data_IF_744286081600
#
_entry.id   IF_744286081600
#
_cell.length_a   1.000
_cell.length_b   1.000
_cell.length_c   1.000
_cell.angle_alpha   90.00
_cell.angle_beta   90.00
_cell.angle_gamma   90.00
#
_symmetry.space_group_name_H-M   'P 1'
#
loop_
_entity.id
_entity.type
_entity.pdbx_description
1 polymer ?
#
# COMPACT_ATOMS: atom_id res chain seq x y z
N UNK A 1 11.64 19.43 3.86
CA UNK A 1 10.82 18.13 3.56
C UNK A 1 9.77 18.31 3.03
N UNK A 2 9.23 17.40 1.89
CA UNK A 2 8.30 17.85 1.44
C UNK A 2 7.16 16.58 1.22
N UNK A 3 8.57 15.13 1.02
CA UNK A 3 7.95 13.45 0.70
C UNK A 3 8.47 13.00 1.98
N UNK A 4 7.19 12.17 2.39
CA UNK A 4 8.02 11.26 3.99
C UNK A 4 7.77 9.93 3.04
N UNK A 5 8.67 8.80 2.65
CA UNK A 5 8.91 7.54 2.16
C UNK A 5 8.53 7.04 3.98
N UNK A 6 7.47 5.67 4.21
CA UNK A 6 8.16 4.77 4.70
C UNK A 6 7.16 3.21 4.43
N UNK A 7 8.40 2.49 5.39
CA UNK A 7 8.34 1.37 4.65
C UNK A 7 7.34 0.61 5.13
N UNK A 8 6.04 0.77 5.62
CA UNK A 8 4.94 0.13 6.21
C UNK A 8 4.25 0.95 7.13
N UNK A 9 2.87 0.37 7.25
CA UNK A 9 1.68 1.21 8.09
C UNK A 9 1.86 2.09 9.16
N UNK A 10 2.52 1.22 10.02
CA UNK A 10 3.40 1.85 11.90
C UNK A 10 3.97 3.25 11.56
N UNK A 11 5.47 3.33 10.52
CA UNK A 11 6.29 4.08 10.23
C UNK A 11 5.23 5.65 9.49
N UNK A 12 4.16 5.04 8.71
CA UNK A 12 3.55 6.40 8.16
C UNK A 12 2.65 7.08 9.48
N UNK A 13 1.99 6.12 10.36
CA UNK A 13 1.44 6.61 11.74
C UNK A 13 2.24 7.74 12.33
N UNK A 14 3.61 7.26 12.73
CA UNK A 14 4.66 7.75 13.24
C UNK A 14 5.14 9.23 12.90
N UNK A 15 5.46 9.40 11.38
CA UNK A 15 5.78 10.08 10.93
C UNK A 15 3.97 11.28 10.66
N UNK A 16 3.10 11.00 10.00
CA UNK A 16 2.44 11.73 10.47
C UNK A 16 2.18 12.48 11.44
N UNK A 17 2.49 11.88 13.13
CA UNK A 17 2.38 12.10 13.81
C UNK A 17 3.06 13.42 14.43
N UNK A 18 4.51 13.09 13.88
CA UNK A 18 5.39 13.73 14.20
C UNK A 18 5.40 15.09 13.64
N UNK A 19 4.57 14.95 12.35
CA UNK A 19 4.40 16.02 11.50
C UNK A 19 3.50 17.05 11.70
N UNK A 20 2.19 16.69 12.61
CA UNK A 20 1.37 17.01 12.91
C UNK A 20 1.35 17.89 14.07
N UNK A 21 2.68 17.07 15.20
CA UNK A 21 2.82 17.54 16.29
C UNK A 21 3.74 18.56 16.39
N UNK A 22 5.04 19.15 14.99
CA UNK A 22 5.42 19.69 14.50
C UNK A 22 4.83 21.30 14.53
N UNK A 23 3.53 21.18 14.12
CA UNK A 23 2.82 22.25 13.57
C UNK A 23 2.51 22.44 12.10
N UNK A 24 3.32 21.11 11.64
CA UNK A 24 2.94 21.06 9.67
C UNK A 24 2.13 20.23 9.79
N UNK A 25 1.30 20.71 8.46
CA UNK A 25 0.23 19.94 7.47
C UNK A 25 0.56 18.66 7.06
N UNK A 26 -0.22 17.54 7.01
CA UNK A 26 0.28 16.33 5.75
C UNK A 26 -0.74 16.49 4.86
N UNK A 27 -0.32 16.31 3.74
CA UNK A 27 -1.21 16.41 2.48
C UNK A 27 -0.50 16.42 1.49
N UNK A 28 -0.81 16.39 0.23
CA UNK A 28 -0.35 16.05 -1.39
C UNK A 28 0.19 17.20 -1.81
N UNK A 29 -0.52 18.30 -1.65
CA UNK A 29 -0.16 19.84 -2.07
C UNK A 29 1.63 20.83 -1.74
N UNK A 30 2.48 20.28 -2.27
CA UNK A 30 3.23 20.32 -1.58
C UNK A 30 3.80 22.01 -1.57
N UNK A 31 3.39 22.55 -3.00
CA UNK A 31 3.43 23.46 -3.20
C UNK A 31 2.80 24.68 -2.77
N UNK A 32 1.83 23.99 -1.47
CA UNK A 32 1.46 24.91 -0.38
C UNK A 32 2.21 24.74 1.17
N UNK A 33 2.92 23.85 0.80
CA UNK A 33 3.85 23.56 2.21
C UNK A 33 3.12 22.48 3.36
N UNK A 34 2.47 22.09 2.32
CA UNK A 34 1.86 20.41 3.06
C UNK A 34 3.39 19.44 2.53
N UNK A 35 3.21 18.45 3.93
CA UNK A 35 4.25 17.07 3.75
C UNK A 35 3.43 15.95 3.51
N UNK A 36 3.57 15.02 1.73
CA UNK A 36 3.21 14.32 1.66
C UNK A 36 3.79 13.16 1.85
N UNK A 37 3.10 12.18 2.31
CA UNK A 37 3.18 10.46 2.92
C UNK A 37 2.96 9.75 2.19
N UNK A 38 3.87 8.46 1.83
CA UNK A 38 3.79 7.67 1.03
C UNK A 38 4.08 6.26 1.85
N UNK A 39 3.25 5.50 1.76
CA UNK A 39 3.33 4.12 2.77
C UNK A 39 3.57 2.81 1.73
N UNK A 40 3.60 2.08 2.18
CA UNK A 40 3.57 0.57 2.07
C UNK A 40 3.08 -1.01 3.07
N UNK A 41 2.33 -1.73 2.66
CA UNK A 41 2.18 -2.80 3.30
C UNK A 41 0.34 -2.39 2.83
N UNK A 42 -0.68 -1.61 2.93
CA UNK A 42 -1.62 -1.52 2.69
C UNK A 42 -2.38 -2.84 4.06
N UNK A 43 -2.19 -3.12 4.56
CA UNK A 43 -2.72 -4.19 5.39
C UNK A 43 -3.65 -3.60 6.68
N UNK A 44 -3.30 -2.69 7.01
CA UNK A 44 -3.89 -1.92 8.37
C UNK A 44 -5.38 -1.07 7.65
N UNK A 45 -6.56 -1.66 8.26
CA UNK A 45 -7.87 -0.36 8.02
C UNK A 45 -7.69 1.12 8.33
N UNK A 46 -6.99 1.30 9.52
CA UNK A 46 -6.73 2.67 9.64
C UNK A 46 -5.25 3.27 8.35
N UNK A 47 -4.63 2.68 7.81
CA UNK A 47 -3.88 3.22 6.99
C UNK A 47 -4.80 3.49 5.59
N UNK A 48 -5.28 2.51 5.51
CA UNK A 48 -6.35 2.86 4.42
C UNK A 48 -7.45 3.66 4.61
N UNK A 49 -7.79 4.16 5.64
CA UNK A 49 -8.86 4.91 5.93
C UNK A 49 -7.66 6.28 6.26
N UNK A 50 -6.79 6.56 6.41
CA UNK A 50 -5.87 7.46 6.08
C UNK A 50 -5.65 8.17 4.56
N UNK A 51 -5.42 7.07 3.94
CA UNK A 51 -5.84 7.37 2.27
C UNK A 51 -6.60 8.61 2.00
N UNK A 52 -8.26 7.49 2.03
CA UNK A 52 -9.04 8.80 2.05
C UNK A 52 -9.26 10.08 2.75
N UNK A 53 -8.31 10.36 4.03
CA UNK A 53 -8.51 10.97 4.42
C UNK A 53 -7.60 12.18 4.05
N UNK A 54 -6.91 11.93 2.78
CA UNK A 54 -5.67 12.88 2.61
C UNK A 54 -4.75 12.75 3.43
N UNK A 55 -4.30 11.72 4.46
CA UNK A 55 -3.13 12.09 5.42
C UNK A 55 -2.06 11.14 4.58
N UNK A 56 -2.29 9.62 4.22
CA UNK A 56 -1.44 9.02 2.89
C UNK A 56 -1.85 9.54 1.33
N UNK A 57 -0.64 9.63 1.12
CA UNK A 57 -1.31 9.87 -0.37
C UNK A 57 -1.55 8.77 -1.69
N UNK A 58 -0.27 7.73 -1.54
CA UNK A 58 -0.39 6.42 -1.45
C UNK A 58 0.08 5.32 -1.03
N UNK A 59 -0.62 4.13 -1.03
CA UNK A 59 0.07 3.19 -0.75
C UNK A 59 0.09 1.78 -1.66
N UNK A 60 1.63 1.67 -1.63
CA UNK A 60 1.77 0.19 -2.15
C UNK A 60 1.32 -1.17 -1.03
N UNK A 61 1.03 -1.74 -1.51
CA UNK A 61 0.56 -3.48 -1.08
C UNK A 61 1.72 -4.06 -0.94
N UNK A 62 1.70 -4.80 0.19
CA UNK A 62 1.84 -5.68 0.32
C UNK A 62 1.33 -7.15 0.87
N UNK A 63 0.88 -7.68 0.64
CA UNK A 63 -0.20 -9.08 0.29
C UNK A 63 0.36 -9.86 1.61
N UNK A 64 -0.05 -10.19 3.04
CA UNK A 64 0.77 -11.11 3.57
C UNK A 64 -0.05 -12.44 3.59
N UNK A 65 -1.05 -12.35 2.74
CA UNK A 65 -1.92 -14.10 2.59
C UNK A 65 -1.16 -15.08 1.17
N UNK A 66 0.46 -15.47 1.52
CA UNK A 66 0.66 -15.73 1.17
C UNK A 66 0.65 -17.47 0.97
N UNK A 67 0.30 -17.80 1.93
CA UNK A 67 -0.15 -19.16 2.71
C UNK A 67 -0.04 -20.08 1.37
N UNK A 68 -1.44 -19.80 0.51
CA UNK A 68 -1.60 -20.87 -0.68
C UNK A 68 -0.88 -21.07 -1.55
N UNK A 69 0.17 -19.69 -1.83
CA UNK A 69 1.21 -20.34 -2.98
C UNK A 69 2.13 -20.41 -2.14
N UNK A 70 2.30 -20.23 -0.93
CA UNK A 70 3.28 -20.97 -0.26
C UNK A 70 3.08 -23.01 -0.54
N UNK A 71 1.94 -23.50 0.17
CA UNK A 71 1.53 -24.46 -0.06
C UNK A 71 1.51 -25.14 -1.76
N UNK A 72 1.02 -24.26 -2.76
CA UNK A 72 1.31 -24.90 -3.80
C UNK A 72 2.71 -25.13 -4.60
N UNK A 73 3.61 -24.61 -3.93
CA UNK A 73 5.29 -24.96 -4.02
C UNK A 73 5.40 -25.44 -3.51
N UNK A 74 4.80 -26.21 -2.09
CA UNK A 74 5.39 -27.37 -1.54
C UNK A 74 5.00 -28.95 -2.15
N UNK A 75 3.73 -28.40 -2.15
CA UNK A 75 2.93 -29.36 -3.00
C UNK A 75 4.05 -30.33 -4.62
N UNK A 76 4.00 -28.73 -4.88
CA UNK A 76 5.28 -29.26 -6.42
C UNK A 76 6.48 -29.70 -6.18
N UNK A 77 7.02 -29.49 -5.31
CA UNK A 77 8.32 -29.85 -4.49
C UNK A 77 7.92 -31.47 -4.27
N UNK A 78 7.01 -31.53 -3.50
CA UNK A 78 6.60 -32.81 -2.99
C UNK A 78 6.21 -34.08 -3.93
N UNK A 79 6.00 -34.02 -5.28
CA UNK A 79 6.04 -34.13 -6.48
C UNK A 79 6.87 -34.83 -7.43
N UNK A 80 8.03 -34.26 -6.78
CA UNK A 80 9.18 -34.24 -7.87
C UNK A 80 9.39 -33.10 -9.07
N UNK A 81 8.35 -31.92 -8.61
CA UNK A 81 8.79 -31.26 -9.90
C UNK A 81 9.50 -30.31 -9.09
N UNK A 82 10.25 -29.19 -10.37
CA UNK A 82 11.18 -27.75 -9.86
C UNK A 82 10.12 -27.19 -10.14
N UNK A 83 10.26 -25.57 -8.91
CA UNK A 83 10.01 -24.78 -9.06
C UNK A 83 10.34 -23.63 -9.92
N UNK A 84 9.81 -22.63 -9.71
CA UNK A 84 10.44 -21.73 -10.89
C UNK A 84 11.73 -20.54 -9.38
N UNK A 85 12.48 -20.47 -9.48
CA UNK A 85 13.61 -19.45 -8.84
C UNK A 85 12.74 -17.89 -8.66
N UNK A 86 11.95 -17.99 -8.73
CA UNK A 86 11.11 -16.52 -8.90
C UNK A 86 9.53 -16.40 -8.79
N UNK A 87 8.73 -16.18 -8.17
CA UNK A 87 7.20 -15.67 -8.00
C UNK A 87 7.17 -14.26 -7.56
N UNK A 88 6.83 -13.75 -8.95
CA UNK A 88 6.26 -12.09 -8.54
C UNK A 88 4.77 -12.33 -8.15
N UNK A 89 4.35 -11.58 -7.03
CA UNK A 89 2.89 -11.25 -6.80
C UNK A 89 2.30 -10.23 -6.87
N UNK A 90 1.26 -10.18 -7.52
CA UNK A 90 0.16 -8.80 -8.26
C UNK A 90 0.18 -8.58 -6.80
N UNK A 91 0.67 -7.08 -6.58
CA UNK A 91 0.42 -6.43 -5.75
C UNK A 91 -0.54 -5.09 -6.23
N UNK A 92 -1.58 -4.32 -5.44
CA UNK A 92 -1.86 -3.12 -5.96
C UNK A 92 -1.17 -2.00 -5.39
N UNK A 93 -1.84 -0.84 -6.16
CA UNK A 93 -1.66 0.64 -5.55
C UNK A 93 -2.92 1.19 -5.23
N UNK A 94 -2.80 1.88 -4.00
CA UNK A 94 -3.92 2.38 -3.55
C UNK A 94 -3.78 3.87 -3.16
N UNK A 95 -4.80 4.50 -3.78
CA UNK A 95 -5.08 6.41 -3.71
C UNK A 95 -6.44 6.62 -3.81
N UNK A 96 -6.33 7.64 -3.03
CA UNK A 96 -7.68 8.40 -3.09
C UNK A 96 -7.96 9.61 -4.17
N UNK A 97 -6.36 10.16 -4.60
CA UNK A 97 -6.51 11.10 -5.73
C UNK A 97 -7.27 10.57 -7.48
N UNK A 98 -8.34 11.16 -7.61
CA UNK A 98 -9.34 10.11 -8.74
C UNK A 98 -8.10 10.97 -10.25
N UNK A 99 -7.35 11.88 -10.45
CA UNK A 99 -6.17 11.96 -11.45
C UNK A 99 -5.53 10.93 -11.79
N UNK A 100 -5.29 10.18 -10.87
CA UNK A 100 -4.08 8.95 -10.66
C UNK A 100 -4.58 7.75 -11.07
N UNK A 101 -4.61 7.53 -12.36
CA UNK A 101 -5.35 5.72 -12.94
C UNK A 101 -4.00 5.10 -13.13
N UNK A 102 -2.94 5.18 -13.31
CA UNK A 102 -1.78 4.49 -13.39
C UNK A 102 0.35 4.67 -13.01
N UNK A 103 0.61 4.17 -13.11
CA UNK A 103 1.84 4.28 -12.17
C UNK A 103 2.82 3.53 -13.38
N UNK A 104 3.87 4.36 -13.58
CA UNK A 104 4.59 3.55 -14.79
C UNK A 104 6.14 3.28 -13.39
N UNK A 105 6.26 2.09 -13.76
CA UNK A 105 7.76 1.40 -12.69
C UNK A 105 8.50 0.69 -13.78
N UNK A 106 9.56 0.98 -13.86
CA UNK A 106 10.55 0.11 -15.01
C UNK A 106 10.09 0.27 -16.81
N UNK A 107 9.37 1.12 -16.85
CA UNK A 107 8.85 0.91 -18.69
C UNK A 107 7.44 -0.02 -18.72
N UNK A 108 6.72 -0.62 -17.34
CA UNK A 108 5.67 -1.04 -17.08
C UNK A 108 4.97 -0.64 -16.45
N UNK A 109 3.27 -0.37 -16.91
CA UNK A 109 2.55 0.68 -16.34
C UNK A 109 1.88 -0.28 -15.66
N UNK A 110 1.21 0.43 -13.68
CA UNK A 110 0.28 -0.48 -12.79
C UNK A 110 -0.97 0.60 -12.56
N UNK A 111 -1.96 -0.57 -12.91
CA UNK A 111 -2.94 0.39 -12.58
C UNK A 111 -3.24 0.71 -11.13
N UNK A 112 -3.79 1.76 -10.96
CA UNK A 112 -4.06 2.33 -8.95
C UNK A 112 -5.44 2.32 -9.02
N UNK A 113 -5.59 1.69 -7.71
CA UNK A 113 -6.98 1.76 -7.36
C UNK A 113 -7.43 2.81 -6.99
N UNK A 114 -8.28 3.43 -7.58
CA UNK A 114 -9.14 4.64 -6.31
C UNK A 114 -9.93 4.00 -4.89
N UNK A 115 -9.44 4.53 -4.05
CA UNK A 115 -9.88 3.59 -2.91
C UNK A 115 -11.29 4.20 -2.53
N UNK A 116 -12.02 3.15 -1.85
CA UNK A 116 -13.67 3.52 -1.43
C UNK A 116 -13.65 2.90 -0.13
N UNK A 117 -14.37 3.10 0.53
CA UNK A 117 -14.68 2.63 1.95
C UNK A 117 -15.21 1.42 1.98
N UNK A 118 -15.90 1.04 0.92
CA UNK A 118 -16.64 -0.28 0.33
C UNK A 118 -15.11 -1.11 -0.22
N UNK A 119 -14.47 -0.71 -0.72
CA UNK A 119 -12.98 -1.89 -0.69
C UNK A 119 -12.30 -1.59 0.98
N UNK A 120 -12.32 -0.78 1.53
CA UNK A 120 -11.53 -1.29 2.99
C UNK A 120 -12.50 -2.12 3.99
N UNK A 121 -13.40 -2.21 3.76
CA UNK A 121 -14.33 -3.11 4.51
C UNK A 121 -14.51 -4.47 3.82
N UNK A 122 -14.39 -4.59 2.70
CA UNK A 122 -14.00 -6.26 1.62
C UNK A 122 -12.65 -6.64 2.55
N UNK A 123 -11.45 -5.43 2.26
CA UNK A 123 -10.03 -6.27 2.45
C UNK A 123 -9.89 -6.19 4.17
N UNK A 124 -10.88 -5.77 4.57
CA UNK A 124 -10.73 -5.85 6.21
C UNK A 124 -11.48 -7.53 6.35
N UNK A 125 -12.98 -8.06 5.62
CA UNK A 125 -13.17 -8.89 5.85
C UNK A 125 -12.21 -9.92 5.23
N UNK A 126 -11.30 -9.74 4.61
CA UNK A 126 -9.99 -10.58 3.89
C UNK A 126 -8.89 -10.96 4.84
N UNK A 127 -8.80 -9.65 5.72
CA UNK A 127 -7.41 -10.19 6.15
C UNK A 127 -8.27 -10.76 8.13
N UNK A 128 -9.47 -10.68 7.92
CA UNK A 128 -10.04 -11.05 9.80
C UNK A 128 -10.61 -12.63 9.57
N UNK A 129 -10.47 -13.03 8.40
CA UNK A 129 -10.82 -14.66 8.05
C UNK A 129 -9.65 -15.39 7.95
#
# INVERSE_FOLDING_TARGET
INVVYCENDNEAFGAIEAIEGAGKTVGSNIDKGEIMVISFDGVKEKAMTYVLDGKISCIAECNPLQGPRVQAIINLLERGGTPDKFYYVDEGFFSADETVEKVTVDGKEYEVTLLTQEIIDERKNEFNS
#
